data_IF_725890105036
#
_entry.id   IF_725890105036
#
_cell.length_a   1.000
_cell.length_b   1.000
_cell.length_c   1.000
_cell.angle_alpha   90.00
_cell.angle_beta   90.00
_cell.angle_gamma   90.00
#
_symmetry.space_group_name_H-M   'P 1'
#
loop_
_entity.id
_entity.type
_entity.pdbx_description
1 polymer ?
#
# COMPACT_ATOMS: atom_id res chain seq x y z
N UNK A 1 -25.49 14.27 -19.80
CA UNK A 1 -24.32 14.58 -20.51
C UNK A 1 -23.31 15.15 -20.22
N UNK A 2 -23.44 16.22 -20.71
CA UNK A 2 -22.12 17.25 -20.58
C UNK A 2 -21.64 17.32 -19.26
N UNK A 3 -22.28 17.43 -18.24
CA UNK A 3 -22.32 17.51 -16.62
C UNK A 3 -21.39 16.32 -16.11
N UNK A 4 -21.64 15.19 -16.80
CA UNK A 4 -20.96 14.12 -16.22
C UNK A 4 -19.73 14.08 -16.80
N UNK A 5 -18.80 14.62 -17.91
CA UNK A 5 -17.82 14.45 -18.54
C UNK A 5 -17.30 15.75 -17.89
N UNK A 6 -18.01 17.00 -17.23
CA UNK A 6 -17.00 18.34 -16.52
C UNK A 6 -16.70 18.00 -15.40
N UNK A 7 -17.46 16.67 -14.42
CA UNK A 7 -17.26 16.30 -13.38
C UNK A 7 -16.39 15.49 -13.68
N UNK A 8 -15.90 14.75 -14.05
CA UNK A 8 -14.69 13.84 -14.51
C UNK A 8 -13.46 14.99 -15.00
N UNK A 9 -13.74 15.62 -15.98
CA UNK A 9 -12.06 16.84 -16.12
C UNK A 9 -11.83 17.17 -14.82
N UNK A 10 -12.88 17.58 -14.11
CA UNK A 10 -12.32 18.58 -12.93
C UNK A 10 -11.86 17.56 -11.91
N UNK A 11 -12.53 16.25 -11.91
CA UNK A 11 -11.50 15.06 -11.14
C UNK A 11 -10.10 15.04 -11.45
N UNK A 12 -9.82 14.97 -12.64
CA UNK A 12 -8.87 14.13 -13.43
C UNK A 12 -7.93 16.40 -13.00
N UNK A 13 -8.68 16.94 -13.05
CA UNK A 13 -7.75 18.78 -13.00
C UNK A 13 -7.10 18.59 -11.43
N UNK A 14 -8.17 17.86 -10.30
CA UNK A 14 -7.99 18.32 -8.91
C UNK A 14 -6.75 16.57 -8.37
N UNK A 15 -6.59 16.20 -9.09
CA UNK A 15 -5.82 14.99 -9.36
C UNK A 15 -4.24 15.56 -9.95
N UNK A 16 -4.19 16.52 -11.10
CA UNK A 16 -2.85 16.82 -10.50
C UNK A 16 -2.24 18.20 -9.82
N UNK A 17 -3.21 18.65 -9.57
CA UNK A 17 -3.20 19.69 -8.22
C UNK A 17 -2.07 18.92 -7.30
N UNK A 18 -2.99 17.80 -6.67
CA UNK A 18 -2.56 16.78 -6.11
C UNK A 18 -0.82 16.00 -6.63
N UNK A 19 -0.52 16.48 -7.58
CA UNK A 19 0.59 15.90 -8.36
C UNK A 19 0.45 14.47 -8.68
N UNK A 20 -0.64 13.87 -9.19
CA UNK A 20 -0.98 12.85 -9.25
C UNK A 20 -0.15 12.87 -10.97
N UNK A 21 0.40 11.48 -11.34
CA UNK A 21 1.00 11.55 -12.63
C UNK A 21 -0.15 11.11 -13.46
N UNK A 22 -1.08 11.68 -14.01
CA UNK A 22 -1.98 12.01 -14.99
C UNK A 22 -1.85 11.98 -16.51
N UNK A 23 -0.37 11.98 -16.95
CA UNK A 23 -0.35 12.22 -18.20
C UNK A 23 -1.00 11.22 -19.31
N UNK A 24 -1.97 11.99 -20.16
CA UNK A 24 -2.53 11.17 -21.18
C UNK A 24 -4.15 10.36 -20.57
N UNK A 25 -4.24 11.26 -19.38
CA UNK A 25 -6.15 10.91 -18.98
C UNK A 25 -6.67 11.82 -18.67
N UNK A 26 -7.54 12.03 -19.73
CA UNK A 26 -8.87 12.66 -19.51
C UNK A 26 -10.02 12.48 -18.67
N UNK A 27 -11.10 13.28 -18.79
CA UNK A 27 -12.52 13.11 -18.08
C UNK A 27 -13.11 12.05 -18.92
N UNK A 28 -12.89 12.18 -20.23
CA UNK A 28 -13.60 11.40 -20.91
C UNK A 28 -13.21 9.98 -20.88
N UNK A 29 -11.93 9.36 -20.59
CA UNK A 29 -11.37 8.41 -20.49
C UNK A 29 -12.16 7.66 -18.80
N UNK A 30 -12.38 8.05 -18.04
CA UNK A 30 -13.18 8.17 -16.74
C UNK A 30 -14.50 7.49 -17.10
N UNK A 31 -15.21 8.81 -17.74
CA UNK A 31 -16.52 9.07 -18.35
C UNK A 31 -16.92 7.57 -18.98
N UNK A 32 -16.20 7.18 -19.96
CA UNK A 32 -16.37 6.28 -20.56
C UNK A 32 -15.89 5.00 -20.31
N UNK A 33 -15.19 4.86 -18.99
CA UNK A 33 -15.39 3.82 -18.43
C UNK A 33 -14.12 2.85 -18.44
N UNK A 34 -13.06 3.32 -18.98
CA UNK A 34 -11.70 2.75 -19.25
C UNK A 34 -11.02 2.50 -18.22
N UNK A 35 -10.84 1.41 -17.95
CA UNK A 35 -11.19 0.48 -16.47
C UNK A 35 -9.18 0.42 -16.24
N UNK A 36 -8.40 0.83 -17.60
CA UNK A 36 -6.94 1.11 -16.85
C UNK A 36 -6.51 2.50 -16.32
N UNK A 37 -7.01 3.51 -16.88
CA UNK A 37 -7.05 4.87 -16.67
C UNK A 37 -7.80 5.37 -15.50
N UNK A 38 -9.34 4.55 -15.30
CA UNK A 38 -9.86 4.52 -14.03
C UNK A 38 -8.96 3.93 -12.75
N UNK A 39 -8.46 3.02 -13.26
CA UNK A 39 -7.53 2.33 -11.68
C UNK A 39 -6.02 2.81 -11.68
N UNK A 40 -5.86 3.80 -12.48
CA UNK A 40 -4.45 4.45 -12.32
C UNK A 40 -4.73 6.02 -11.86
N UNK A 41 -6.26 6.82 -11.44
CA UNK A 41 -6.48 7.13 -11.06
C UNK A 41 -6.98 6.99 -9.57
N UNK A 42 -7.70 5.85 -9.54
CA UNK A 42 -7.68 5.15 -8.26
C UNK A 42 -7.07 4.87 -7.29
N UNK A 43 -6.01 4.16 -7.60
CA UNK A 43 -4.34 4.00 -7.15
C UNK A 43 -3.75 4.70 -6.69
N UNK A 44 -3.60 6.33 -7.51
CA UNK A 44 -2.89 6.97 -6.89
C UNK A 44 -3.43 7.44 -5.69
N UNK A 45 -4.91 8.21 -5.84
CA UNK A 45 -6.20 8.43 -4.32
C UNK A 45 -5.68 7.33 -3.31
N UNK A 46 -5.68 6.53 -3.67
CA UNK A 46 -5.53 5.35 -2.31
C UNK A 46 -4.06 5.99 -1.62
N UNK A 47 -3.21 5.43 -2.36
CA UNK A 47 -1.84 5.52 -2.20
C UNK A 47 -1.34 7.13 -0.97
N UNK A 48 -2.09 8.15 -1.92
CA UNK A 48 -1.76 9.66 -1.51
C UNK A 48 -2.96 9.98 -0.08
N UNK A 49 -3.72 9.19 0.41
CA UNK A 49 -4.54 8.99 1.07
C UNK A 49 -3.35 8.27 2.18
N UNK A 50 -3.37 7.00 1.73
CA UNK A 50 -2.20 6.56 3.46
C UNK A 50 -1.18 6.79 3.38
N UNK A 51 -0.30 7.66 2.82
CA UNK A 51 0.87 8.45 2.83
C UNK A 51 0.34 9.52 3.60
N UNK A 52 -0.39 10.49 3.87
CA UNK A 52 -1.74 11.32 4.54
C UNK A 52 -1.53 10.99 5.60
N UNK A 53 -2.51 10.12 5.96
CA UNK A 53 -2.86 8.72 7.14
C UNK A 53 -1.45 8.54 7.84
N UNK A 54 -0.47 8.41 7.20
CA UNK A 54 0.78 7.77 7.87
C UNK A 54 1.74 9.01 8.54
N UNK A 55 1.95 10.29 7.65
CA UNK A 55 2.47 10.90 8.25
C UNK A 55 1.98 12.04 9.11
N UNK A 56 0.56 11.56 9.31
CA UNK A 56 -0.37 12.41 11.04
C UNK A 56 0.24 11.21 11.81
N UNK A 57 0.75 10.18 11.87
CA UNK A 57 0.91 9.42 12.61
C UNK A 57 3.19 9.77 13.02
N UNK A 58 3.32 10.36 12.48
CA UNK A 58 4.78 10.56 12.57
C UNK A 58 4.97 11.88 12.80
N UNK A 59 5.25 11.82 13.82
CA UNK A 59 5.96 13.10 14.82
C UNK A 59 6.86 13.84 14.89
N UNK A 60 7.73 13.08 13.76
CA UNK A 60 8.87 13.60 12.83
C UNK A 60 8.46 14.85 11.77
N UNK A 61 7.27 14.76 11.47
CA UNK A 61 7.07 15.76 10.10
C UNK A 61 7.32 14.92 8.79
N UNK A 62 8.28 14.30 8.40
CA UNK A 62 8.99 13.67 7.83
C UNK A 62 7.61 12.90 6.78
N UNK A 63 7.25 13.44 5.48
CA UNK A 63 6.34 12.62 4.35
C UNK A 63 6.71 11.50 4.30
N UNK A 64 6.05 10.63 4.50
CA UNK A 64 6.02 8.93 4.66
C UNK A 64 6.25 8.25 3.80
N UNK A 65 7.55 8.57 2.55
CA UNK A 65 8.24 7.54 1.66
C UNK A 65 7.99 6.10 1.65
N UNK A 66 8.34 5.43 0.59
CA UNK A 66 8.19 3.87 0.09
C UNK A 66 9.26 3.31 1.29
N UNK A 67 10.45 4.65 0.59
CA UNK A 67 11.72 3.83 1.23
C UNK A 67 12.01 3.67 2.71
N UNK A 68 11.36 5.06 3.50
CA UNK A 68 11.13 4.80 5.05
C UNK A 68 10.21 4.06 5.50
N UNK A 69 8.66 3.75 4.48
CA UNK A 69 8.07 2.48 5.22
C UNK A 69 8.84 1.35 5.43
N UNK A 70 9.94 0.44 4.11
CA UNK A 70 10.39 -0.48 4.12
C UNK A 70 11.52 0.01 5.44
N UNK A 71 12.09 0.66 5.85
CA UNK A 71 13.07 1.47 6.76
C UNK A 71 12.83 0.95 8.38
N UNK A 72 11.11 1.70 8.38
CA UNK A 72 10.70 0.84 9.22
C UNK A 72 10.34 -0.10 9.67
N UNK A 73 9.74 -0.88 8.68
CA UNK A 73 9.41 -2.45 8.65
C UNK A 73 11.04 -2.97 9.14
N UNK A 74 11.77 -2.14 8.42
CA UNK A 74 13.06 -3.85 8.76
C UNK A 74 13.74 -3.28 9.78
N UNK A 75 13.59 -2.36 10.83
CA UNK A 75 13.96 -1.58 12.03
C UNK A 75 13.15 -2.20 13.30
N UNK A 76 11.95 -2.31 12.70
CA UNK A 76 11.18 -3.14 13.48
C UNK A 76 11.08 -4.60 13.23
N UNK A 77 11.18 -4.95 12.91
CA UNK A 77 11.92 -6.74 12.90
C UNK A 77 13.03 -6.83 13.13
N UNK A 78 14.39 -5.78 13.30
CA UNK A 78 15.11 -6.27 13.79
C UNK A 78 14.87 -5.84 15.27
N UNK A 79 14.14 -4.93 15.77
CA UNK A 79 14.32 -5.08 17.38
C UNK A 79 13.53 -5.97 18.02
N UNK A 80 12.81 -6.74 17.07
CA UNK A 80 11.48 -7.62 17.94
C UNK A 80 12.62 -8.99 17.29
N UNK A 81 14.05 -8.80 17.31
CA UNK A 81 15.00 -10.48 16.85
C UNK A 81 14.69 -10.89 15.90
N UNK A 82 13.60 -10.53 14.67
CA UNK A 82 13.30 -11.81 13.69
C UNK A 82 14.11 -11.28 12.37
N UNK A 83 14.24 -12.36 12.33
CA UNK A 83 15.42 -12.72 10.83
C UNK A 83 14.59 -12.59 9.57
N UNK A 84 13.67 -12.16 9.48
CA UNK A 84 12.65 -11.64 7.92
C UNK A 84 12.93 -10.66 7.95
N UNK A 85 13.24 -9.85 6.69
CA UNK A 85 13.90 -8.52 6.31
C UNK A 85 12.88 -8.09 4.66
N UNK A 86 12.56 -7.12 4.04
CA UNK A 86 12.44 -6.99 2.90
C UNK A 86 12.88 -6.05 2.29
N UNK A 87 13.32 -6.05 0.83
CA UNK A 87 14.21 -5.00 0.24
C UNK A 87 13.05 -4.07 -0.79
N UNK A 88 11.66 -4.23 -1.26
CA UNK A 88 10.71 -3.60 -1.75
C UNK A 88 9.51 -4.30 -1.34
N UNK A 89 8.36 -3.84 -1.82
CA UNK A 89 6.90 -3.90 -1.78
C UNK A 89 6.54 -5.15 -2.66
N UNK A 90 8.01 -4.97 -3.67
CA UNK A 90 7.74 -6.14 -4.50
C UNK A 90 8.64 -7.32 -4.70
N UNK A 91 9.28 -7.09 -2.67
CA UNK A 91 10.43 -8.56 -3.22
C UNK A 91 9.31 -10.20 -2.89
N UNK A 92 10.09 -10.75 -3.56
CA UNK A 92 9.36 -12.37 -3.74
C UNK A 92 9.45 -12.99 -2.09
N UNK A 93 9.56 -12.86 -1.03
CA UNK A 93 9.80 -13.10 0.29
C UNK A 93 8.58 -12.93 0.67
N UNK A 94 7.93 -11.88 0.19
CA UNK A 94 6.34 -11.76 0.78
C UNK A 94 5.80 -12.41 0.50
N UNK A 95 5.85 -13.38 -0.84
CA UNK A 95 4.84 -13.86 -1.11
C UNK A 95 4.43 -15.23 -0.10
N UNK A 96 4.87 -16.10 0.70
CA UNK A 96 4.90 -16.82 1.60
C UNK A 96 4.20 -16.32 2.99
N UNK A 97 3.70 -14.73 2.92
CA UNK A 97 3.41 -14.04 4.58
C UNK A 97 4.15 -14.29 5.84
N UNK A 98 5.28 -14.68 5.71
CA UNK A 98 6.50 -14.85 6.66
C UNK A 98 6.26 -13.57 7.60
N UNK A 99 7.20 -13.04 6.77
CA UNK A 99 7.33 -11.23 7.22
C UNK A 99 6.65 -10.57 7.72
N UNK A 100 5.09 -10.22 7.21
CA UNK A 100 3.92 -9.99 7.54
C UNK A 100 3.60 -10.63 8.80
N UNK A 101 3.03 -11.74 9.19
CA UNK A 101 3.29 -12.51 9.83
C UNK A 101 4.18 -12.25 11.15
N UNK A 102 5.74 -12.11 10.96
CA UNK A 102 6.70 -11.79 11.57
C UNK A 102 6.53 -10.02 12.50
N UNK A 103 6.06 -9.45 11.18
CA UNK A 103 5.51 -7.46 11.52
C UNK A 103 4.83 -7.20 12.55
N UNK A 104 3.63 -8.11 12.10
CA UNK A 104 2.41 -8.32 12.98
C UNK A 104 2.39 -8.48 15.04
N UNK A 105 3.64 -9.41 14.68
CA UNK A 105 3.98 -10.08 15.99
C UNK A 105 4.89 -8.93 16.80
N UNK A 106 5.57 -8.18 16.05
CA UNK A 106 6.51 -7.47 16.37
C UNK A 106 5.86 -6.23 16.59
N UNK A 107 4.70 -5.77 16.14
CA UNK A 107 3.77 -4.52 16.67
C UNK A 107 3.36 -5.28 17.96
N UNK A 108 2.79 -6.42 18.13
CA UNK A 108 1.96 -6.69 19.27
C UNK A 108 2.14 -8.22 19.58
N UNK A 109 3.04 -8.10 20.22
CA UNK A 109 3.65 -9.79 20.77
C UNK A 109 2.66 -10.70 20.93
N UNK A 110 2.53 -12.09 20.57
CA UNK A 110 1.73 -12.83 21.32
C UNK A 110 0.56 -12.77 20.43
N UNK A 111 0.04 -12.31 19.23
CA UNK A 111 -1.21 -12.55 18.74
C UNK A 111 -1.00 -13.85 17.18
N UNK A 112 0.10 -13.95 17.36
CA UNK A 112 0.31 -15.07 16.38
C UNK A 112 0.67 -16.35 16.89
N UNK A 113 -0.41 -17.55 16.32
CA UNK A 113 0.15 -18.65 17.23
C UNK A 113 0.87 -19.48 15.72
N UNK A 114 2.46 -19.51 15.76
CA UNK A 114 3.17 -19.77 15.12
C UNK A 114 2.92 -21.64 14.46
N UNK A 115 2.39 -22.17 15.65
CA UNK A 115 2.25 -23.51 15.27
C UNK A 115 0.99 -23.72 14.07
N UNK A 116 0.53 -22.87 13.95
CA UNK A 116 -0.71 -23.14 12.64
C UNK A 116 -0.03 -22.36 11.30
N UNK A 117 1.35 -21.82 11.59
CA UNK A 117 1.89 -21.26 10.32
C UNK A 117 2.78 -22.07 9.18
N UNK A 118 2.08 -22.55 8.46
CA UNK A 118 2.96 -22.97 7.08
C UNK A 118 3.66 -22.72 6.23
N UNK A 119 4.97 -22.66 5.95
CA UNK A 119 6.04 -22.45 5.26
C UNK A 119 5.95 -22.26 4.01
N UNK A 120 4.46 -21.77 3.35
CA UNK A 120 3.98 -21.60 2.34
C UNK A 120 4.36 -22.14 1.08
N UNK A 121 4.44 -23.49 1.30
CA UNK A 121 4.95 -24.77 -0.09
C UNK A 121 3.71 -25.27 -0.44
N UNK A 122 2.77 -24.87 -0.19
CA UNK A 122 1.32 -25.66 -0.46
C UNK A 122 -0.15 -24.52 -0.71
N UNK A 123 -1.22 -25.03 -1.19
CA UNK A 123 -1.65 -24.24 -1.87
C UNK A 123 -2.97 -23.84 -0.56
N UNK A 124 -2.47 -24.06 0.72
CA UNK A 124 -3.21 -24.00 1.84
C UNK A 124 -3.35 -22.36 2.67
N UNK A 125 -4.35 -21.89 1.87
CA UNK A 125 -3.99 -20.14 2.75
C UNK A 125 -4.00 -19.97 4.47
N UNK A 126 -3.21 -19.85 5.22
CA UNK A 126 -3.08 -19.28 6.31
C UNK A 126 -4.31 -19.04 7.24
N UNK A 127 -4.66 -19.41 7.98
CA UNK A 127 -5.90 -18.67 8.97
C UNK A 127 -5.58 -18.19 10.29
N UNK A 128 -5.78 -17.03 9.91
CA UNK A 128 -5.68 -16.10 11.12
C UNK A 128 -6.79 -16.31 11.90
N UNK A 129 -6.59 -16.97 13.23
CA UNK A 129 -7.78 -16.81 13.88
C UNK A 129 -7.99 -15.59 14.68
#
# INVERSE_FOLDING_TARGET
>A
MMDQIQNCNYAVELGKQLKFSLVGIQGKDIYDGNRTLTLALVWQLMRAYTLAVLTRCTDNGILATDKEIIRWVNEKLQSARKTTHIRSFQDPVIANSIVVLDLIDAIKPGVINYDVVTKGRTDKVIVIK
#
